data_IF_691224578590
#
_entry.id   IF_691224578590
#
_cell.length_a   1.000
_cell.length_b   1.000
_cell.length_c   1.000
_cell.angle_alpha   90.00
_cell.angle_beta   90.00
_cell.angle_gamma   90.00
#
_symmetry.space_group_name_H-M   'P 1'
#
loop_
_entity.id
_entity.type
_entity.pdbx_description
1 polymer ?
#
# COMPACT_ATOMS: atom_id res chain seq x y z
N UNK A 1 -22.93 -8.77 21.29
CA UNK A 1 -22.21 -9.01 19.60
C UNK A 1 -20.73 -9.89 19.66
N UNK A 2 -20.47 -10.88 19.26
CA UNK A 2 -19.53 -11.74 19.24
C UNK A 2 -18.50 -10.51 18.45
N UNK A 3 -17.41 -10.46 19.48
CA UNK A 3 -16.24 -10.06 18.27
C UNK A 3 -15.74 -10.77 17.15
N UNK A 4 -16.44 -10.29 15.77
CA UNK A 4 -16.22 -11.15 14.59
C UNK A 4 -14.42 -10.83 14.20
N UNK A 5 -13.90 -10.14 14.64
CA UNK A 5 -12.36 -9.70 14.42
C UNK A 5 -11.37 -10.26 15.54
N UNK A 6 -12.32 -11.29 16.22
CA UNK A 6 -11.49 -12.36 17.32
C UNK A 6 -10.08 -12.27 17.65
N UNK A 7 -9.81 -11.08 17.98
CA UNK A 7 -8.51 -10.21 17.91
C UNK A 7 -7.25 -11.10 19.22
N UNK A 8 -7.81 -12.19 19.37
CA UNK A 8 -7.46 -13.60 20.96
C UNK A 8 -7.36 -14.83 20.21
N UNK A 9 -7.98 -14.99 19.54
CA UNK A 9 -8.52 -16.29 19.37
C UNK A 9 -8.31 -17.33 17.84
N UNK A 10 -8.14 -16.15 16.77
CA UNK A 10 -8.00 -16.47 14.95
C UNK A 10 -7.24 -17.50 15.20
N UNK A 11 -6.82 -18.07 13.63
CA UNK A 11 -6.12 -18.34 13.37
C UNK A 11 -4.29 -16.90 12.80
N UNK A 12 -3.76 -16.91 13.57
CA UNK A 12 -2.60 -15.90 13.50
C UNK A 12 -1.57 -16.00 12.28
N UNK A 13 -1.53 -14.69 11.70
CA UNK A 13 -0.79 -15.00 10.41
C UNK A 13 0.43 -15.21 11.35
N UNK A 14 1.44 -16.06 10.74
CA UNK A 14 2.80 -16.93 11.16
C UNK A 14 4.00 -15.45 10.53
N UNK A 15 3.29 -15.15 9.79
CA UNK A 15 4.23 -13.79 9.26
C UNK A 15 4.30 -12.37 9.62
N UNK A 16 3.80 -12.39 10.87
CA UNK A 16 4.15 -11.25 11.41
C UNK A 16 2.95 -10.95 12.91
N UNK A 17 3.20 -10.60 14.03
CA UNK A 17 3.02 -9.97 14.94
C UNK A 17 3.09 -10.45 16.68
N UNK A 18 3.10 -9.56 17.35
CA UNK A 18 2.77 -9.58 18.86
C UNK A 18 1.74 -8.95 19.65
N UNK A 19 1.00 -8.75 18.26
CA UNK A 19 -0.82 -8.66 18.58
C UNK A 19 -1.49 -9.00 17.53
N UNK A 20 -2.31 -10.12 17.60
CA UNK A 20 -2.87 -11.21 16.72
C UNK A 20 -3.91 -10.38 16.11
N UNK A 21 -3.53 -9.74 14.78
CA UNK A 21 -3.94 -9.05 14.03
C UNK A 21 -4.39 -10.41 12.87
N UNK A 22 -5.52 -10.87 12.81
CA UNK A 22 -6.22 -12.23 11.89
C UNK A 22 -6.46 -11.74 10.83
N UNK A 23 -5.52 -12.56 9.68
CA UNK A 23 -6.32 -12.60 7.94
C UNK A 23 -7.64 -12.94 7.77
N UNK A 24 -8.31 -12.59 8.68
CA UNK A 24 -9.68 -13.09 8.76
C UNK A 24 -10.66 -12.37 7.44
N UNK A 25 -10.49 -12.28 6.28
CA UNK A 25 -11.36 -11.94 5.62
C UNK A 25 -12.51 -12.20 5.87
N UNK A 26 -13.64 -11.12 6.25
CA UNK A 26 -14.94 -11.08 6.79
C UNK A 26 -15.57 -10.78 5.40
N UNK A 27 -16.64 -11.76 5.44
CA UNK A 27 -17.83 -11.60 4.23
C UNK A 27 -18.75 -10.62 4.83
N UNK A 28 -19.50 -9.56 4.30
CA UNK A 28 -21.01 -9.30 4.36
C UNK A 28 -21.89 -9.68 4.27
N UNK A 29 -22.45 -9.90 5.11
CA UNK A 29 -23.67 -10.81 5.08
C UNK A 29 -25.07 -10.11 5.14
N UNK A 30 -26.20 -10.43 4.27
CA UNK A 30 -27.87 -9.58 4.53
C UNK A 30 -27.99 -10.23 6.05
N UNK A 31 -28.26 -9.12 6.58
CA UNK A 31 -29.57 -10.24 8.03
C UNK A 31 -30.78 -9.80 7.45
N UNK A 32 -31.75 -10.57 8.31
CA UNK A 32 -32.93 -10.16 8.39
C UNK A 32 -33.22 -8.43 8.25
N UNK A 33 -32.31 -7.60 9.31
CA UNK A 33 -32.93 -6.57 9.38
C UNK A 33 -32.64 -5.72 7.83
N UNK A 34 -31.75 -6.39 7.02
CA UNK A 34 -31.49 -5.25 5.82
C UNK A 34 -33.14 -5.78 4.71
N UNK A 35 -33.11 -7.17 4.69
CA UNK A 35 -34.15 -7.73 3.69
C UNK A 35 -35.85 -6.75 4.30
N UNK A 36 -35.88 -6.92 5.61
CA UNK A 36 -36.84 -6.03 6.29
C UNK A 36 -37.05 -4.67 6.38
N UNK A 37 -36.10 -3.75 6.34
CA UNK A 37 -36.11 -2.90 5.67
C UNK A 37 -36.42 -2.51 4.40
N UNK A 38 -35.68 -3.08 3.19
CA UNK A 38 -35.68 -2.92 2.00
C UNK A 38 -37.62 -3.13 1.81
N UNK A 39 -38.10 -3.78 2.11
CA UNK A 39 -39.66 -4.35 2.06
C UNK A 39 -40.33 -3.43 3.12
N UNK A 40 -39.62 -2.50 4.01
CA UNK A 40 -40.94 -1.52 4.66
C UNK A 40 -40.75 -0.21 3.70
N UNK A 41 -39.34 -0.04 3.14
CA UNK A 41 -39.44 1.04 2.44
C UNK A 41 -40.09 1.27 0.71
N UNK A 42 -40.81 0.18 0.64
CA UNK A 42 -41.61 -0.36 -0.39
C UNK A 42 -42.79 -0.04 -0.24
N UNK A 43 -43.37 -0.83 0.94
CA UNK A 43 -44.80 -1.37 1.67
C UNK A 43 -45.09 -0.64 2.77
N UNK A 44 -44.06 0.33 3.38
CA UNK A 44 -45.35 0.68 4.36
C UNK A 44 -45.77 2.35 4.31
N UNK A 45 -45.41 2.65 3.48
CA UNK A 45 -45.82 4.19 2.90
C UNK A 45 -47.13 3.96 2.04
N UNK A 46 -47.19 3.14 0.65
CA UNK A 46 -48.70 2.60 0.30
C UNK A 46 -49.11 1.91 1.12
N UNK A 47 -48.88 1.27 2.37
CA UNK A 47 -49.67 0.45 3.51
C UNK A 47 -50.87 1.72 3.86
N UNK A 48 -49.89 2.49 4.53
CA UNK A 48 -50.53 3.62 5.56
C UNK A 48 -51.65 4.48 4.50
N UNK A 49 -51.19 4.95 3.13
CA UNK A 49 -52.07 5.66 2.58
C UNK A 49 -53.30 4.65 2.40
N UNK A 50 -53.32 3.40 1.99
CA UNK A 50 -54.57 2.86 2.02
C UNK A 50 -55.32 2.45 3.19
N UNK A 51 -54.67 2.49 4.01
CA UNK A 51 -55.06 2.55 5.76
C UNK A 51 -56.27 3.93 5.72
N UNK A 52 -55.16 4.95 5.87
CA UNK A 52 -55.82 6.24 6.15
C UNK A 52 -56.92 6.58 5.28
N UNK A 53 -56.80 6.25 3.99
CA UNK A 53 -57.94 5.87 2.90
C UNK A 53 -59.56 4.82 3.51
N UNK A 54 -59.28 4.24 3.82
CA UNK A 54 -60.30 3.14 4.69
C UNK A 54 -60.40 3.88 5.52
N UNK A 55 -60.28 4.12 6.59
CA UNK A 55 -60.76 4.98 7.40
C UNK A 55 -61.54 6.49 7.66
N UNK A 56 -60.71 7.27 6.68
CA UNK A 56 -61.17 8.45 6.81
C UNK A 56 -62.36 8.44 5.42
N UNK A 57 -62.24 7.55 4.50
CA UNK A 57 -62.60 7.71 3.09
C UNK A 57 -64.43 8.24 3.35
N UNK A 58 -64.98 8.18 4.08
CA UNK A 58 -66.53 9.12 4.21
C UNK A 58 -66.34 10.78 4.43
N UNK A 59 -64.54 11.06 4.90
CA UNK A 59 -64.66 12.51 4.79
C UNK A 59 -63.83 13.02 3.63
N UNK A 60 -63.50 13.19 2.82
CA UNK A 60 -63.07 12.83 1.67
C UNK A 60 -63.82 12.88 0.41
N UNK A 61 -63.22 13.94 -0.53
CA UNK A 61 -64.37 14.06 -1.69
C UNK A 61 -63.78 13.30 -3.08
N UNK A 62 -62.90 12.68 -2.66
CA UNK A 62 -62.41 11.88 -4.04
C UNK A 62 -61.51 10.83 -3.54
N UNK A 63 -61.93 9.62 -2.78
CA UNK A 63 -61.42 8.75 -1.52
C UNK A 63 -60.01 7.95 -2.90
N UNK A 64 -60.74 7.51 -3.88
CA UNK A 64 -59.60 7.39 -4.94
C UNK A 64 -58.84 7.32 -5.33
N UNK A 65 -58.52 8.93 -5.54
CA UNK A 65 -57.29 9.90 -5.92
C UNK A 65 -56.55 9.78 -5.23
N UNK A 66 -56.81 9.87 -4.16
CA UNK A 66 -55.77 10.12 -2.75
C UNK A 66 -55.11 9.15 -2.61
N UNK A 67 -55.85 7.78 -2.66
CA UNK A 67 -55.49 6.56 -2.52
C UNK A 67 -54.20 6.19 -3.89
N UNK A 68 -54.52 6.76 -4.87
CA UNK A 68 -53.50 6.67 -6.10
C UNK A 68 -52.59 7.19 -6.15
N UNK A 69 -52.58 8.60 -5.83
CA UNK A 69 -51.81 9.81 -5.67
C UNK A 69 -50.44 9.42 -4.18
N UNK A 70 -51.42 8.85 -3.50
CA UNK A 70 -50.59 8.39 -1.88
C UNK A 70 -49.43 7.58 -2.52
N UNK A 71 -50.56 6.12 -2.97
CA UNK A 71 -49.22 5.20 -3.32
C UNK A 71 -48.45 5.45 -3.90
N UNK A 72 -48.13 6.37 -5.46
CA UNK A 72 -47.78 6.40 -6.39
C UNK A 72 -46.31 7.75 -5.54
N UNK A 73 -46.75 8.30 -4.95
CA UNK A 73 -45.30 9.03 -4.15
C UNK A 73 -45.20 8.27 -3.13
N UNK A 74 -46.14 7.53 -2.64
CA UNK A 74 -45.21 6.38 -1.53
C UNK A 74 -44.51 5.70 -1.81
N UNK A 75 -44.24 5.19 -3.14
CA UNK A 75 -42.68 4.52 -3.87
C UNK A 75 -41.83 5.05 -3.84
N UNK A 76 -41.75 6.68 -4.30
CA UNK A 76 -40.75 7.48 -4.25
C UNK A 76 -39.66 7.36 -3.33
N UNK A 77 -39.48 6.91 -2.15
CA UNK A 77 -38.61 6.54 -0.82
C UNK A 77 -37.73 5.45 -1.70
N UNK A 78 -38.48 4.22 -2.63
CA UNK A 78 -37.67 2.78 -2.88
C UNK A 78 -37.08 3.33 -4.02
N UNK A 79 -37.91 4.23 -5.16
CA UNK A 79 -37.07 4.55 -6.35
C UNK A 79 -35.91 5.05 -5.68
N UNK A 80 -35.80 6.09 -4.72
CA UNK A 80 -34.58 6.62 -4.39
C UNK A 80 -33.13 5.82 -4.02
N UNK A 81 -33.93 4.99 -3.09
CA UNK A 81 -32.82 4.11 -2.70
C UNK A 81 -32.59 2.83 -3.87
N UNK A 82 -33.11 2.42 -4.88
CA UNK A 82 -32.45 2.11 -5.88
C UNK A 82 -30.94 3.01 -6.33
N UNK A 83 -31.46 4.51 -6.79
CA UNK A 83 -30.32 5.38 -7.33
C UNK A 83 -29.37 5.43 -6.08
N UNK A 84 -29.41 5.36 -5.13
CA UNK A 84 -28.48 5.22 -4.20
C UNK A 84 -27.84 3.96 -4.04
N UNK A 85 -28.16 2.56 -4.27
CA UNK A 85 -27.96 1.20 -4.78
C UNK A 85 -26.76 1.33 -5.64
N UNK A 86 -27.00 2.07 -7.10
CA UNK A 86 -26.24 2.39 -7.85
C UNK A 86 -25.06 3.07 -7.86
N UNK A 87 -25.18 4.17 -6.99
CA UNK A 87 -24.21 5.26 -6.51
C UNK A 87 -22.97 4.26 -6.08
N UNK A 88 -23.59 3.64 -4.91
CA UNK A 88 -22.38 2.69 -4.16
C UNK A 88 -22.26 1.49 -4.82
N UNK A 89 -22.65 1.23 -5.44
CA UNK A 89 -21.72 0.27 -6.37
C UNK A 89 -20.60 0.96 -7.50
N UNK A 90 -21.07 1.75 -8.28
CA UNK A 90 -19.72 2.78 -8.36
C UNK A 90 -18.92 3.17 -7.64
N UNK A 91 -19.56 4.08 -6.47
CA UNK A 91 -18.50 4.02 -5.56
C UNK A 91 -17.02 2.87 -4.87
N UNK A 92 -17.61 1.78 -4.64
CA UNK A 92 -16.76 0.45 -4.43
C UNK A 92 -15.71 0.25 -5.63
N UNK A 93 -16.59 0.66 -6.61
CA UNK A 93 -15.84 0.10 -8.36
C UNK A 93 -14.52 1.27 -8.22
N UNK A 94 -14.91 2.51 -7.95
CA UNK A 94 -13.56 3.62 -7.70
C UNK A 94 -13.00 3.37 -6.71
N UNK A 95 -13.37 2.84 -5.37
CA UNK A 95 -12.15 2.73 -4.24
C UNK A 95 -11.44 1.59 -4.60
N UNK A 96 -11.90 0.39 -5.19
CA UNK A 96 -11.10 -0.58 -5.19
C UNK A 96 -10.32 -0.09 -6.48
N UNK A 97 -10.45 0.91 -7.83
CA UNK A 97 -9.39 0.96 -8.56
C UNK A 97 -8.49 2.07 -7.97
N UNK A 98 -8.89 2.50 -7.02
CA UNK A 98 -7.49 3.56 -5.91
C UNK A 98 -6.80 2.46 -5.17
N UNK A 99 -7.26 1.63 -4.54
CA UNK A 99 -6.47 0.78 -3.54
C UNK A 99 -5.48 -0.07 -4.44
N UNK A 100 -6.08 -0.58 -6.14
CA UNK A 100 -5.08 -0.85 -7.14
C UNK A 100 -3.97 -0.07 -7.53
N UNK A 101 -4.27 1.63 -7.59
CA UNK A 101 -3.52 2.45 -8.24
C UNK A 101 -2.13 2.82 -7.23
N UNK A 102 -2.76 2.61 -5.35
CA UNK A 102 -1.90 2.92 -4.27
C UNK A 102 -0.73 1.75 -4.51
N UNK A 103 -1.39 0.37 -4.63
CA UNK A 103 -0.53 -0.68 -4.69
C UNK A 103 0.59 -0.42 -5.95
N UNK A 104 0.24 0.28 -6.97
CA UNK A 104 1.03 0.10 -7.86
C UNK A 104 2.17 1.25 -7.76
N UNK A 105 1.66 1.85 -6.83
CA UNK A 105 2.33 3.20 -6.42
C UNK A 105 3.88 2.89 -5.85
N UNK A 106 3.33 1.61 -4.76
CA UNK A 106 4.60 1.10 -3.48
C UNK A 106 5.32 0.32 -4.66
N UNK A 107 4.88 -0.39 -5.57
CA UNK A 107 5.65 -1.12 -6.87
C UNK A 107 6.42 -0.05 -7.41
N UNK A 108 6.11 0.83 -7.96
CA UNK A 108 6.89 1.63 -8.58
C UNK A 108 8.14 2.31 -7.74
N UNK A 109 7.82 2.77 -6.75
CA UNK A 109 8.82 3.22 -5.46
C UNK A 109 9.81 2.07 -4.66
N UNK A 110 9.70 0.49 -4.98
CA UNK A 110 10.08 -0.30 -4.69
C UNK A 110 11.15 -0.80 -5.99
N UNK A 111 10.66 -0.63 -7.28
CA UNK A 111 11.42 -1.01 -7.99
C UNK A 111 12.59 0.07 -8.32
N UNK A 112 12.25 1.46 -8.20
CA UNK A 112 13.21 2.82 -8.79
C UNK A 112 14.20 2.32 -7.20
N UNK A 113 13.89 2.10 -5.87
CA UNK A 113 14.68 1.44 -4.94
C UNK A 113 15.89 0.16 -5.48
N UNK A 114 15.75 -0.29 -5.82
CA UNK A 114 16.26 -1.71 -6.63
C UNK A 114 16.97 -1.29 -7.37
N UNK A 115 16.72 -0.26 -8.60
CA UNK A 115 17.68 0.49 -9.56
C UNK A 115 18.65 1.06 -8.85
N UNK A 116 18.51 2.43 -8.05
CA UNK A 116 19.44 2.65 -7.02
C UNK A 116 20.61 2.30 -6.25
N UNK A 117 19.52 0.80 -5.54
CA UNK A 117 20.70 -0.16 -5.33
C UNK A 117 21.67 -0.65 -5.99
N UNK A 118 21.30 -1.24 -6.84
CA UNK A 118 21.80 -1.94 -7.96
C UNK A 118 22.71 -1.13 -8.54
N UNK A 119 22.50 0.60 -9.31
CA UNK A 119 24.19 1.03 -8.98
C UNK A 119 24.82 1.39 -8.23
N UNK A 120 24.85 1.83 -7.01
CA UNK A 120 25.33 1.36 -5.73
C UNK A 120 26.66 0.57 -5.93
N UNK A 121 25.61 -0.74 -5.94
CA UNK A 121 26.50 -1.87 -6.24
C UNK A 121 27.59 -2.49 -6.86
N UNK A 122 27.46 -1.34 -7.97
CA UNK A 122 28.27 -1.42 -9.54
C UNK A 122 29.40 -0.22 -8.91
N UNK A 123 29.22 0.68 -8.38
CA UNK A 123 29.89 1.52 -8.06
C UNK A 123 30.51 1.62 -6.88
N UNK A 124 30.52 0.48 -6.13
CA UNK A 124 31.14 0.10 -4.54
C UNK A 124 32.10 -1.28 -5.02
N UNK A 125 31.24 -2.26 -5.98
CA UNK A 125 32.75 -3.07 -6.59
C UNK A 125 33.01 -2.47 -7.78
N UNK A 126 33.09 -1.45 -8.12
CA UNK A 126 34.50 -0.48 -9.13
C UNK A 126 35.70 -0.15 -8.30
N UNK A 127 34.90 0.85 -6.63
CA UNK A 127 35.98 1.15 -5.97
C UNK A 127 36.65 -0.06 -4.94
N UNK A 128 36.23 -0.87 -4.75
CA UNK A 128 36.65 -2.15 -4.31
C UNK A 128 37.98 -2.66 -5.26
N UNK A 129 37.53 -2.84 -6.21
CA UNK A 129 38.88 -3.34 -7.15
C UNK A 129 39.74 -2.21 -7.57
N UNK A 130 39.64 -0.80 -8.01
CA UNK A 130 40.40 0.20 -7.69
C UNK A 130 41.20 -0.26 -6.54
N UNK A 131 40.53 0.21 -5.67
CA UNK A 131 41.65 -0.08 -3.70
C UNK A 131 42.28 -1.10 -4.25
N UNK A 132 42.03 -2.65 -4.35
CA UNK A 132 43.05 -3.99 -4.72
C UNK A 132 43.92 -3.71 -5.50
N UNK A 133 43.92 -2.91 -6.65
CA UNK A 133 44.58 -2.69 -7.70
C UNK A 133 45.95 -2.09 -7.69
N UNK A 134 45.89 -0.82 -7.12
CA UNK A 134 47.10 0.37 -6.15
C UNK A 134 47.01 -0.12 -5.01
N UNK A 135 46.62 -1.27 -4.39
CA UNK A 135 47.39 -1.89 -3.25
C UNK A 135 48.24 -2.84 -3.79
N UNK A 136 47.86 -3.61 -5.03
CA UNK A 136 49.13 -4.34 -5.64
C UNK A 136 50.06 -3.38 -6.26
N UNK A 137 49.88 -2.21 -6.58
CA UNK A 137 50.68 -1.65 -7.35
C UNK A 137 52.16 -1.51 -6.63
N UNK A 138 51.20 -0.52 -5.26
CA UNK A 138 52.42 -0.28 -3.54
C UNK A 138 53.26 -1.54 -3.29
N UNK A 139 52.26 -2.35 -3.39
CA UNK A 139 52.75 -3.70 -2.88
C UNK A 139 53.79 -4.08 -3.97
N UNK A 140 53.66 -4.46 -4.62
CA UNK A 140 55.01 -4.38 -6.48
C UNK A 140 56.12 -3.28 -6.15
N UNK A 141 55.90 -2.15 -5.88
CA UNK A 141 56.77 -1.01 -5.96
C UNK A 141 57.67 -1.45 -4.64
N UNK A 142 56.90 -1.82 -3.67
CA UNK A 142 57.29 -1.96 -2.15
C UNK A 142 58.27 -3.55 -2.00
N UNK A 143 58.18 -4.20 -2.78
CA UNK A 143 58.75 -5.77 -2.89
C UNK A 143 59.74 -5.54 -3.51
N UNK A 144 60.24 -4.78 -4.51
CA UNK A 144 61.45 -4.61 -5.40
C UNK A 144 62.38 -4.82 -4.62
N UNK A 145 63.59 -5.29 -4.19
CA UNK A 145 64.81 -5.15 -4.00
C UNK A 145 65.79 -4.24 -4.77
N UNK A 146 66.11 -3.14 -4.40
CA UNK A 146 66.94 -2.17 -5.39
C UNK A 146 68.09 -2.99 -4.92
N UNK A 147 68.54 -3.00 -6.47
CA UNK A 147 70.15 -3.10 -6.66
C UNK A 147 70.61 -2.06 -7.38
N UNK A 148 71.93 -1.95 -7.36
CA UNK A 148 72.57 -0.53 -8.08
C UNK A 148 72.49 -1.21 -10.11
N UNK A 149 72.62 -2.55 -10.43
CA UNK A 149 72.50 -2.34 -12.01
C UNK A 149 70.78 -2.66 -12.32
N UNK A 150 69.96 -2.45 -11.20
CA UNK A 150 68.41 -2.26 -11.85
C UNK A 150 67.97 -1.27 -10.98
N UNK A 151 68.85 -0.13 -11.12
CA UNK A 151 68.14 1.26 -10.28
C UNK A 151 67.73 2.07 -11.65
N UNK A 152 68.10 2.13 -12.66
CA UNK A 152 67.65 2.56 -14.18
C UNK A 152 66.15 2.42 -14.28
N UNK A 153 66.38 1.01 -14.17
CA UNK A 153 65.01 0.44 -14.67
C UNK A 153 63.64 0.34 -13.69
N UNK A 154 63.70 0.25 -12.49
CA UNK A 154 63.02 0.86 -11.25
C UNK A 154 63.01 1.88 -11.33
N UNK A 155 63.86 3.44 -11.78
CA UNK A 155 63.38 4.76 -11.91
C UNK A 155 62.57 5.06 -13.01
N UNK A 156 62.73 3.82 -14.46
CA UNK A 156 61.38 4.22 -15.47
C UNK A 156 60.39 3.42 -15.39
N UNK A 157 60.44 2.61 -14.56
CA UNK A 157 58.98 2.03 -13.81
C UNK A 157 58.24 2.44 -12.84
N UNK A 158 58.78 3.44 -11.99
CA UNK A 158 58.35 4.41 -10.84
C UNK A 158 58.09 5.84 -11.51
N UNK A 159 58.84 6.16 -12.29
CA UNK A 159 58.55 7.39 -13.24
C UNK A 159 57.05 7.14 -14.57
N UNK A 160 56.81 5.76 -14.70
CA UNK A 160 55.38 5.30 -15.65
C UNK A 160 54.60 5.61 -14.45
N UNK A 161 54.88 4.88 -13.31
CA UNK A 161 53.50 4.48 -12.83
C UNK A 161 52.91 5.71 -11.78
N UNK A 162 54.09 6.83 -11.57
CA UNK A 162 54.02 8.05 -11.14
C UNK A 162 53.30 9.05 -12.21
N UNK A 163 53.97 8.96 -13.57
CA UNK A 163 53.37 9.70 -14.60
C UNK A 163 51.43 9.28 -15.13
N UNK A 164 51.50 7.95 -14.39
CA UNK A 164 50.31 7.02 -14.95
C UNK A 164 49.03 7.59 -13.14
N UNK A 165 50.23 8.13 -12.30
CA UNK A 165 49.22 8.61 -11.08
C UNK A 165 48.91 10.19 -10.93
N UNK A 166 49.79 10.44 -11.98
CA UNK A 166 49.70 11.77 -12.07
C UNK A 166 48.37 12.40 -12.86
N UNK A 167 48.10 12.25 -13.60
CA UNK A 167 46.26 12.36 -14.38
C UNK A 167 45.48 11.78 -13.44
N UNK A 168 45.55 11.09 -12.34
CA UNK A 168 44.64 10.50 -11.63
C UNK A 168 44.86 11.23 -10.68
N UNK A 169 45.36 12.39 -10.24
CA UNK A 169 45.32 13.17 -9.38
C UNK A 169 44.44 14.21 -9.13
N UNK A 170 44.12 15.26 -10.74
CA UNK A 170 43.43 16.04 -10.44
C UNK A 170 41.93 15.52 -10.94
N UNK A 171 41.35 14.28 -10.95
CA UNK A 171 40.38 13.46 -11.45
C UNK A 171 40.44 12.21 -9.99
N UNK A 172 40.05 12.85 -8.47
CA UNK A 172 40.10 11.76 -7.59
C UNK A 172 38.93 10.94 -8.04
N UNK A 173 38.54 9.19 -8.65
CA UNK A 173 37.42 8.70 -9.26
C UNK A 173 36.86 8.03 -7.62
N UNK A 174 37.91 7.90 -6.39
CA UNK A 174 37.54 7.62 -5.21
C UNK A 174 36.85 8.57 -4.49
N UNK A 175 37.09 9.96 -4.62
CA UNK A 175 35.97 11.43 -4.12
C UNK A 175 34.82 11.23 -5.09
N UNK A 176 35.01 10.81 -5.81
CA UNK A 176 33.69 10.75 -6.78
C UNK A 176 32.51 9.86 -6.73
N UNK A 177 33.40 8.53 -6.58
CA UNK A 177 32.18 7.42 -6.01
C UNK A 177 32.17 7.46 -4.83
N UNK A 178 32.95 7.84 -3.47
CA UNK A 178 31.85 7.94 -2.10
C UNK A 178 31.02 9.24 -2.72
N UNK A 179 31.09 10.73 -3.19
CA UNK A 179 29.98 11.59 -3.47
C UNK A 179 28.63 10.73 -4.10
N UNK A 180 29.12 9.70 -5.29
CA UNK A 180 27.84 9.37 -5.71
C UNK A 180 27.12 7.77 -4.73
N UNK A 181 27.90 7.85 -4.23
CA UNK A 181 27.62 6.67 -3.10
C UNK A 181 27.03 7.50 -2.09
N UNK A 182 27.20 8.16 -1.50
CA UNK A 182 26.83 8.99 -0.19
C UNK A 182 25.46 9.28 -1.00
N UNK A 183 25.24 10.27 -2.31
CA UNK A 183 24.16 10.64 -2.73
C UNK A 183 23.02 9.51 -3.20
N UNK A 184 23.19 8.67 -3.29
CA UNK A 184 22.29 7.54 -3.52
C UNK A 184 21.88 6.80 -2.55
N UNK A 185 22.52 7.01 -1.44
CA UNK A 185 22.36 6.16 0.37
C UNK A 185 21.34 7.76 0.62
N UNK A 186 21.53 8.81 0.47
CA UNK A 186 20.77 9.61 0.53
C UNK A 186 19.37 9.62 -0.07
N UNK A 187 19.23 9.54 -1.39
CA UNK A 187 17.92 9.40 -2.33
C UNK A 187 17.73 7.85 -1.96
N UNK A 188 17.92 6.62 -1.04
CA UNK A 188 17.18 5.84 -1.07
C UNK A 188 16.63 5.96 0.43
N UNK A 189 17.33 7.18 1.19
CA UNK A 189 16.67 7.63 2.47
C UNK A 189 15.25 8.02 2.14
N UNK A 190 15.49 8.99 1.24
CA UNK A 190 14.12 9.81 0.58
C UNK A 190 13.47 8.44 0.06
N UNK A 191 13.56 7.85 -0.91
CA UNK A 191 12.35 6.58 -1.23
C UNK A 191 12.13 5.90 0.02
N UNK A 192 12.93 5.15 0.81
CA UNK A 192 11.96 4.82 1.81
C UNK A 192 11.20 5.50 2.58
N UNK A 193 11.31 7.03 3.30
CA UNK A 193 10.14 7.55 3.44
C UNK A 193 9.04 7.66 2.95
N UNK A 194 9.18 7.84 1.61
CA UNK A 194 8.08 7.80 0.34
C UNK A 194 7.12 6.28 0.14
N UNK A 195 8.09 5.23 0.44
CA UNK A 195 7.33 4.15 0.43
C UNK A 195 6.45 4.02 2.11
N UNK A 196 7.18 4.42 2.80
CA UNK A 196 6.42 4.43 4.76
C UNK A 196 4.87 5.30 3.95
N UNK A 197 4.97 6.44 3.14
CA UNK A 197 3.84 7.36 2.82
C UNK A 197 3.03 6.29 2.19
N UNK A 198 3.48 6.01 0.91
CA UNK A 198 2.72 5.29 0.31
C UNK A 198 1.64 3.98 0.93
N UNK A 199 2.66 3.02 1.54
CA UNK A 199 2.13 2.11 1.98
C UNK A 199 0.60 2.71 3.81
N UNK A 200 1.76 4.04 4.10
CA UNK A 200 0.46 4.24 5.12
C UNK A 200 -0.90 4.88 4.12
N UNK A 201 -0.74 5.44 3.23
CA UNK A 201 -1.88 5.84 2.13
C UNK A 201 -2.67 4.38 1.47
N UNK A 202 -2.40 3.48 1.20
CA UNK A 202 -2.93 2.36 0.84
C UNK A 202 -3.78 1.59 2.03
N UNK A 203 -2.85 1.94 3.41
CA UNK A 203 -3.27 1.67 4.61
C UNK A 203 -5.05 2.21 4.72
N UNK A 204 -5.09 3.83 4.42
CA UNK A 204 -6.07 4.16 4.69
C UNK A 204 -7.04 3.91 3.84
N UNK A 205 -6.71 3.64 2.52
CA UNK A 205 -7.52 3.32 1.64
C UNK A 205 -8.32 1.33 1.88
N UNK A 206 -7.43 0.77 2.55
CA UNK A 206 -8.24 -0.63 2.90
C UNK A 206 -8.68 -0.18 4.03
N UNK A 207 -8.62 0.57 5.44
CA UNK A 207 -9.43 1.03 6.49
C UNK A 207 -10.62 1.42 5.62
N UNK A 208 -11.04 2.51 4.83
CA UNK A 208 -12.20 3.21 3.92
C UNK A 208 -12.75 1.96 3.70
N UNK A 209 -12.13 0.99 2.73
CA UNK A 209 -12.70 -0.66 2.17
C UNK A 209 -13.52 -0.72 3.40
N UNK A 210 -12.52 -1.29 4.37
CA UNK A 210 -13.27 -2.44 5.37
C UNK A 210 -14.03 -1.75 6.04
N UNK A 211 -14.20 -0.35 6.25
CA UNK A 211 -15.44 0.36 7.37
C UNK A 211 -16.52 0.91 6.12
N UNK A 212 -16.20 0.60 5.24
CA UNK A 212 -17.51 1.20 4.32
C UNK A 212 -18.17 -0.12 3.56
N UNK A 213 -17.96 -1.43 3.88
CA UNK A 213 -18.63 -2.55 3.37
C UNK A 213 -19.28 -3.05 4.74
N UNK A 214 -19.06 -2.34 5.74
CA UNK A 214 -20.39 -2.33 6.92
C UNK A 214 -21.21 -1.51 6.81
N UNK A 215 -21.06 -0.61 6.08
CA UNK A 215 -21.73 1.03 6.65
C UNK A 215 -23.37 0.98 6.29
N UNK A 216 -24.21 0.89 7.59
CA UNK A 216 -25.68 0.32 6.81
C UNK A 216 -26.34 1.64 6.35
N UNK A 217 -27.01 1.63 5.28
CA UNK A 217 -28.54 0.64 5.33
C UNK A 217 -27.62 0.54 3.70
N UNK A 218 -27.44 1.32 3.37
CA UNK A 218 -26.79 0.88 1.70
C UNK A 218 -26.03 0.40 1.18
N UNK A 219 -24.73 0.73 1.40
CA UNK A 219 -23.12 0.15 0.79
C UNK A 219 -23.16 -1.12 1.65
N UNK A 220 -24.00 -1.40 2.45
CA UNK A 220 -23.82 -2.50 3.46
C UNK A 220 -24.17 -4.23 2.93
N UNK A 221 -25.68 -3.40 2.45
CA UNK A 221 -26.38 -4.67 0.84
C UNK A 221 -26.02 -4.56 0.12
N UNK A 222 -25.14 -3.56 -0.58
CA UNK A 222 -24.56 -3.37 -2.19
C UNK A 222 -23.50 -4.79 -1.78
N UNK A 223 -22.56 -4.21 -1.06
CA UNK A 223 -21.68 -4.96 -0.20
C UNK A 223 -22.03 -6.44 -0.49
N UNK A 224 -22.59 -6.68 0.90
CA UNK A 224 -23.45 -8.33 1.06
C UNK A 224 -24.03 -8.95 -0.37
N UNK A 225 -24.81 -8.20 -1.49
CA UNK A 225 -25.00 -8.92 -2.59
C UNK A 225 -23.89 -9.15 -3.52
N UNK A 226 -22.84 -8.26 -3.47
CA UNK A 226 -21.51 -8.27 -4.40
C UNK A 226 -20.81 -9.33 -3.47
N UNK A 227 -20.65 -9.95 -2.61
CA UNK A 227 -20.05 -10.78 -1.98
C UNK A 227 -18.45 -10.47 -1.62
N UNK A 228 -18.12 -8.62 -1.37
CA UNK A 228 -17.21 -8.06 -1.22
C UNK A 228 -17.20 -8.84 0.76
N UNK A 229 -15.64 -9.17 0.73
CA UNK A 229 -14.83 -8.71 1.68
C UNK A 229 -13.90 -8.24 2.65
N UNK A 230 -13.47 -7.86 3.63
CA UNK A 230 -12.96 -7.16 4.22
C UNK A 230 -11.05 -6.96 3.42
N UNK A 231 -10.58 -6.57 2.98
CA UNK A 231 -9.06 -6.60 2.42
C UNK A 231 -8.09 -6.56 3.97
N UNK A 232 -6.96 -7.15 3.81
CA UNK A 232 -5.81 -6.75 4.68
C UNK A 232 -4.89 -5.72 4.42
N UNK A 233 -5.05 -4.92 5.24
CA UNK A 233 -3.82 -3.98 5.38
C UNK A 233 -2.09 -4.56 5.06
N UNK A 234 -1.47 -3.62 4.61
CA UNK A 234 0.07 -3.89 4.80
C UNK A 234 0.64 -3.46 6.14
N UNK A 235 1.47 -4.77 6.15
CA UNK A 235 1.68 -4.71 7.53
C UNK A 235 3.27 -5.61 7.65
N UNK A 236 4.33 -5.43 8.55
CA UNK A 236 5.59 -5.43 8.50
C UNK A 236 5.73 -7.34 8.71
N UNK A 237 6.51 -7.63 7.87
CA UNK A 237 6.98 -9.32 7.60
C UNK A 237 7.29 -9.74 8.87
N UNK A 238 7.36 -11.05 9.21
CA UNK A 238 7.70 -11.37 10.22
C UNK A 238 9.25 -11.35 10.53
N UNK A 239 9.63 -11.74 9.35
CA UNK A 239 11.13 -11.66 9.60
C UNK A 239 12.02 -10.45 9.82
N UNK A 240 11.27 -9.25 8.80
CA UNK A 240 11.39 -8.29 9.50
C UNK A 240 11.69 -7.70 11.02
N UNK A 241 10.97 -8.10 11.51
CA UNK A 241 10.34 -7.96 13.64
C UNK A 241 11.08 -8.77 13.88
N UNK A 242 11.75 -10.21 13.58
CA UNK A 242 12.28 -11.14 14.08
C UNK A 242 14.30 -10.56 14.01
N UNK A 243 14.68 -10.39 13.18
CA UNK A 243 15.68 -9.44 13.07
C UNK A 243 15.36 -8.13 14.02
N UNK A 244 14.61 -7.62 14.05
CA UNK A 244 14.44 -6.07 14.86
C UNK A 244 14.61 -7.02 16.71
N UNK A 245 13.32 -7.79 16.61
CA UNK A 245 13.84 -7.91 17.88
C UNK A 245 15.24 -8.70 18.43
N UNK A 246 15.84 -9.51 17.69
CA UNK A 246 17.37 -10.32 18.08
C UNK A 246 18.22 -9.15 18.16
N UNK A 247 17.99 -8.13 17.35
CA UNK A 247 19.36 -6.43 17.63
C UNK A 247 18.99 -5.82 18.93
N UNK A 248 17.86 -5.67 19.01
CA UNK A 248 17.33 -4.58 20.37
C UNK A 248 17.11 -4.90 21.75
N UNK A 249 16.55 -6.65 21.69
CA UNK A 249 16.06 -7.17 22.80
C UNK A 249 16.93 -8.47 23.22
#
# INVERSE_FOLDING_TARGET
MANLLDETQGPINDNGRDIHVIDRQLPVTITFKSTLFEIALWVTIPVLTLLYVSFMGNKLESPEMVALIGCVCGILPGVIFIFMKISARNYFQQLEQRIQAEASNIDNYLEQRVQILQNVVGLVDRAVDLDKDVMKAVAALRGGKINDANRSDVNSQLNMACGRLFPQVEAYPELKAHQAIADAMQQNSYLQREITAARTVYNSRVTQWNTDIFAWPTKMIVAARQGYTTRIPFTASAETREMARSKFF
#
